data_IF_663146860759
#
_entry.id   IF_663146860759
#
_cell.length_a   1.000
_cell.length_b   1.000
_cell.length_c   1.000
_cell.angle_alpha   90.00
_cell.angle_beta   90.00
_cell.angle_gamma   90.00
#
_symmetry.space_group_name_H-M   'P 1'
#
loop_
_entity.id
_entity.type
_entity.pdbx_description
1 polymer ?
#
# COMPACT_ATOMS: atom_id res chain seq x y z
N UNK A 1 16.24 9.30 29.51
CA UNK A 1 15.71 9.48 28.46
C UNK A 1 15.67 9.45 28.17
N UNK A 2 15.92 9.36 27.54
CA UNK A 2 15.39 9.80 26.91
C UNK A 2 14.86 9.73 26.11
N UNK A 3 14.25 9.61 25.63
CA UNK A 3 13.88 10.47 24.56
C UNK A 3 13.79 9.64 23.72
N UNK A 4 12.66 9.44 24.18
CA UNK A 4 12.32 8.79 23.40
C UNK A 4 11.75 9.00 22.32
N UNK A 5 12.12 8.56 21.00
CA UNK A 5 11.95 8.76 20.25
C UNK A 5 10.04 8.49 19.51
N UNK A 6 9.39 9.16 20.26
CA UNK A 6 7.69 9.30 20.22
C UNK A 6 7.95 9.75 18.15
N UNK A 7 7.43 9.02 18.06
CA UNK A 7 7.22 9.65 16.47
C UNK A 7 5.85 9.92 16.51
N UNK A 8 5.52 11.35 15.71
CA UNK A 8 4.53 11.82 15.86
C UNK A 8 3.75 11.01 15.01
N UNK A 9 2.24 11.32 15.19
CA UNK A 9 1.41 10.49 14.32
C UNK A 9 1.60 10.63 13.28
N UNK A 10 1.73 11.98 12.20
CA UNK A 10 1.99 11.72 10.86
C UNK A 10 3.07 11.21 10.55
N UNK A 11 4.46 11.12 11.32
CA UNK A 11 5.75 10.28 11.04
C UNK A 11 4.86 8.80 10.85
N UNK A 12 4.34 8.82 12.24
CA UNK A 12 3.81 6.78 12.18
C UNK A 12 2.81 6.75 10.64
N UNK A 13 1.97 7.75 10.53
CA UNK A 13 1.40 7.32 8.95
C UNK A 13 2.38 7.61 7.61
N UNK A 14 3.27 8.00 7.90
CA UNK A 14 4.14 7.89 6.62
C UNK A 14 4.70 6.87 6.53
N UNK A 15 5.04 6.37 7.87
CA UNK A 15 5.93 5.34 7.41
C UNK A 15 5.22 3.86 7.02
N UNK A 16 3.74 4.26 7.75
CA UNK A 16 2.98 2.41 6.98
C UNK A 16 2.68 3.35 5.76
N UNK A 17 2.47 4.14 5.23
CA UNK A 17 2.43 4.98 3.79
C UNK A 17 3.81 4.17 2.83
N UNK A 18 4.42 4.47 2.98
CA UNK A 18 5.33 4.04 2.64
C UNK A 18 5.56 2.53 2.64
N UNK A 19 5.55 1.40 3.27
CA UNK A 19 5.55 0.15 3.37
C UNK A 19 4.30 -0.45 2.83
N UNK A 20 3.10 0.32 2.79
CA UNK A 20 1.92 -0.44 2.00
C UNK A 20 2.38 0.22 0.21
N UNK A 21 2.93 1.15 0.21
CA UNK A 21 3.42 1.31 -1.27
C UNK A 21 4.40 0.46 -2.01
N UNK A 22 4.95 -0.04 -0.98
CA UNK A 22 5.96 -0.68 -1.62
C UNK A 22 5.31 -2.55 -1.61
N UNK A 23 4.56 -2.75 -1.28
CA UNK A 23 3.59 -4.16 -0.78
C UNK A 23 2.91 -3.78 -2.00
N UNK A 24 2.21 -2.55 -2.53
CA UNK A 24 1.29 -2.67 -3.42
C UNK A 24 2.10 -2.80 -5.00
N UNK A 25 3.33 -2.39 -4.91
CA UNK A 25 3.90 -2.41 -5.96
C UNK A 25 4.90 -3.72 -6.43
N UNK A 26 5.27 -3.87 -5.04
CA UNK A 26 5.41 -5.76 -5.21
C UNK A 26 4.80 -6.79 -5.63
N UNK A 27 3.32 -6.34 -5.46
CA UNK A 27 2.01 -7.44 -5.81
C UNK A 27 1.77 -6.99 -7.04
N UNK A 28 1.85 -6.09 -7.71
CA UNK A 28 1.63 -5.37 -9.11
C UNK A 28 2.35 -5.93 -9.82
N UNK A 29 3.62 -6.41 -9.28
CA UNK A 29 4.69 -6.77 -10.15
C UNK A 29 4.89 -8.31 -10.33
N UNK A 30 4.37 -8.76 -8.95
CA UNK A 30 4.26 -10.59 -9.34
C UNK A 30 2.65 -10.66 -10.28
N UNK A 31 2.01 -10.04 -10.28
CA UNK A 31 0.70 -10.07 -10.87
C UNK A 31 1.19 -9.87 -11.99
N UNK A 32 1.98 -9.08 -12.62
CA UNK A 32 2.28 -8.93 -14.10
C UNK A 32 2.76 -9.81 -14.24
N UNK A 33 4.25 -10.05 -13.86
CA UNK A 33 4.74 -11.76 -14.07
C UNK A 33 4.15 -12.83 -14.35
N UNK A 34 3.04 -13.10 -13.33
CA UNK A 34 2.46 -14.20 -13.38
C UNK A 34 1.84 -14.16 -14.82
N UNK A 35 1.25 -12.80 -15.01
CA UNK A 35 0.36 -12.81 -16.67
C UNK A 35 1.36 -13.26 -17.56
N UNK A 36 2.38 -12.53 -17.61
CA UNK A 36 3.29 -12.65 -18.77
C UNK A 36 3.55 -14.17 -18.91
N UNK A 37 3.58 -15.10 -17.61
CA UNK A 37 4.12 -16.24 -17.90
C UNK A 37 3.13 -17.19 -18.34
N UNK A 38 1.79 -16.56 -18.35
CA UNK A 38 0.27 -16.93 -18.44
C UNK A 38 0.20 -18.60 -17.99
N UNK A 39 0.73 -18.60 -16.81
CA UNK A 39 1.08 -19.87 -16.18
C UNK A 39 0.24 -19.84 -15.12
N UNK A 40 -0.90 -18.88 -14.58
CA UNK A 40 -1.33 -18.57 -13.44
C UNK A 40 -2.90 -18.73 -13.49
N UNK A 41 -3.14 -19.65 -12.50
CA UNK A 41 -4.46 -19.75 -12.45
C UNK A 41 -5.43 -18.87 -12.14
N UNK A 42 -6.46 -18.67 -12.85
CA UNK A 42 -7.56 -17.26 -12.95
C UNK A 42 -7.65 -17.26 -11.37
N UNK A 43 -7.70 -17.92 -10.26
CA UNK A 43 -8.46 -18.16 -9.06
C UNK A 43 -7.45 -16.94 -8.05
N UNK A 44 -6.20 -17.58 -8.44
CA UNK A 44 -4.85 -16.68 -7.84
C UNK A 44 -4.67 -15.77 -7.96
N UNK A 45 -4.56 -15.20 -9.52
CA UNK A 45 -4.44 -13.84 -10.22
C UNK A 45 -5.86 -12.92 -9.52
N UNK A 46 -6.76 -13.74 -9.31
CA UNK A 46 -7.94 -12.62 -9.20
C UNK A 46 -7.37 -11.90 -7.67
N UNK A 47 -7.18 -13.58 -6.70
CA UNK A 47 -7.40 -13.19 -5.20
C UNK A 47 -5.95 -12.33 -5.27
N UNK A 48 -4.86 -12.07 -6.11
CA UNK A 48 -3.72 -10.92 -5.82
C UNK A 48 -4.10 -9.79 -6.62
N UNK A 49 -5.32 -9.84 -7.50
CA UNK A 49 -5.73 -8.80 -7.59
C UNK A 49 -6.89 -7.83 -6.80
N UNK A 50 -7.61 -8.28 -6.36
CA UNK A 50 -8.01 -8.09 -4.86
C UNK A 50 -7.50 -7.44 -3.71
N UNK A 51 -6.50 -8.18 -3.19
CA UNK A 51 -5.26 -7.77 -2.72
C UNK A 51 -4.49 -6.46 -3.07
N UNK A 52 -4.33 -6.64 -4.36
CA UNK A 52 -3.89 -5.04 -4.63
C UNK A 52 -4.86 -3.89 -4.48
N UNK A 53 -5.98 -4.05 -4.94
CA UNK A 53 -7.72 -3.09 -4.74
C UNK A 53 -7.46 -2.70 -2.97
N UNK A 54 -7.33 -3.70 -2.23
CA UNK A 54 -7.51 -3.71 -0.54
C UNK A 54 -6.38 -2.42 -0.21
N UNK A 55 -5.04 -2.70 -0.90
CA UNK A 55 -3.31 -2.02 -0.49
C UNK A 55 -3.91 -0.48 -0.41
N UNK A 56 -4.31 -0.61 -2.08
CA UNK A 56 -4.55 0.83 -2.73
C UNK A 56 -5.63 1.51 -1.83
N UNK A 57 -6.44 1.09 -1.15
CA UNK A 57 -7.73 1.89 -0.51
C UNK A 57 -6.91 2.29 0.66
N UNK A 58 -6.13 1.37 1.25
CA UNK A 58 -5.48 1.81 2.46
C UNK A 58 -4.50 2.88 2.34
N UNK A 59 -3.88 2.90 1.21
CA UNK A 59 -3.53 3.92 0.65
C UNK A 59 -3.79 5.27 0.91
N UNK A 60 -5.07 5.31 0.07
CA UNK A 60 -6.18 5.98 -0.12
C UNK A 60 -6.37 6.61 1.08
N UNK A 61 -6.17 5.87 2.06
CA UNK A 61 -6.87 6.55 3.17
C UNK A 61 -6.11 6.87 4.46
N UNK A 62 -5.11 6.51 4.16
CA UNK A 62 -3.33 7.23 4.90
C UNK A 62 -3.08 8.41 4.03
N UNK A 63 -3.36 8.31 2.83
CA UNK A 63 -3.21 9.97 2.03
C UNK A 63 -4.17 11.00 2.35
N UNK A 64 -5.31 10.54 2.69
CA UNK A 64 -6.61 11.75 2.72
C UNK A 64 -6.06 12.09 4.40
N UNK A 65 -5.74 11.25 5.22
CA UNK A 65 -5.59 11.87 6.64
C UNK A 65 -4.20 12.63 6.64
N UNK A 66 -3.15 12.74 5.63
CA UNK A 66 -1.77 13.28 5.90
C UNK A 66 -2.08 14.51 5.29
N UNK A 67 -3.79 14.75 4.05
CA UNK A 67 -3.54 15.57 3.22
C UNK A 67 -4.48 16.53 4.14
N UNK A 68 -4.17 17.61 4.12
CA UNK A 68 -5.12 18.04 5.52
C UNK A 68 -6.03 18.67 4.45
N UNK A 69 -7.32 19.06 4.60
CA UNK A 69 -8.08 19.39 3.96
C UNK A 69 -8.02 20.63 3.27
N UNK A 70 -7.17 20.68 2.13
CA UNK A 70 -6.99 21.91 1.37
C UNK A 70 -7.88 22.11 0.55
N UNK A 71 -9.01 21.80 0.71
CA UNK A 71 -9.52 22.46 -0.13
C UNK A 71 -9.86 23.26 -0.25
N UNK A 72 -9.60 24.12 -1.14
CA UNK A 72 -10.18 24.73 -1.50
C UNK A 72 -10.95 25.40 -2.09
#
# INVERSE_FOLDING_TARGET
MNAPMEMKHEDVLRVKLAVLRREHRDLDDAINALQERQVADPLTLKRLKKQKLVLKDRIAAIEDELTPDIIA
#
